data_IF_371968309055
#
_entry.id   IF_371968309055
#
_cell.length_a   1.000
_cell.length_b   1.000
_cell.length_c   1.000
_cell.angle_alpha   90.00
_cell.angle_beta   90.00
_cell.angle_gamma   90.00
#
_symmetry.space_group_name_H-M   'P 1'
#
loop_
_entity.id
_entity.type
_entity.pdbx_description
1 polymer ?
#
# COMPACT_ATOMS: atom_id res chain seq x y z
N UNK A 1 16.27 11.87 -8.18
CA UNK A 1 15.03 11.85 -8.23
C UNK A 1 14.62 10.72 -7.56
N UNK A 2 13.55 10.17 -6.59
CA UNK A 2 13.44 8.95 -6.28
C UNK A 2 11.91 8.86 -6.81
N UNK A 3 11.79 8.01 -7.63
CA UNK A 3 10.41 7.93 -8.38
C UNK A 3 10.22 6.78 -7.86
N UNK A 4 8.72 6.99 -7.00
CA UNK A 4 8.06 6.07 -5.90
C UNK A 4 7.19 5.27 -7.25
N UNK A 5 8.14 4.24 -7.17
CA UNK A 5 7.03 2.96 -7.78
C UNK A 5 6.18 2.45 -7.23
N UNK A 6 5.96 2.88 -6.11
CA UNK A 6 4.91 2.20 -5.14
C UNK A 6 3.18 3.05 -5.37
N UNK A 7 2.74 2.07 -5.45
CA UNK A 7 1.26 2.44 -5.55
C UNK A 7 0.71 3.57 -4.55
N UNK A 8 0.42 4.82 -5.05
CA UNK A 8 0.14 6.30 -4.04
C UNK A 8 -1.27 6.50 -4.47
N UNK A 9 -2.56 6.25 -3.39
CA UNK A 9 -3.76 6.76 -3.10
C UNK A 9 -4.29 7.89 -2.48
N UNK A 10 -5.07 8.86 -2.83
CA UNK A 10 -5.76 10.17 -2.23
C UNK A 10 -6.58 9.57 -1.48
N UNK A 11 -6.20 10.17 0.35
CA UNK A 11 -6.88 9.54 1.45
C UNK A 11 -7.67 10.78 1.60
N UNK A 12 -9.36 10.61 1.30
CA UNK A 12 -9.96 11.83 1.58
C UNK A 12 -10.19 12.24 3.48
N UNK A 13 -10.08 11.22 4.12
CA UNK A 13 -10.43 11.39 5.33
C UNK A 13 -8.83 12.05 5.86
N UNK A 14 -7.80 12.09 5.69
CA UNK A 14 -6.88 12.70 6.00
C UNK A 14 -6.30 13.99 5.11
N UNK A 15 -7.28 13.63 4.05
CA UNK A 15 -6.95 14.70 2.36
C UNK A 15 -5.62 14.84 2.27
N UNK A 16 -4.65 13.63 2.40
CA UNK A 16 -3.22 13.17 1.92
C UNK A 16 -3.06 12.13 0.53
N UNK A 17 -1.92 12.36 0.27
CA UNK A 17 -1.43 11.18 -0.77
C UNK A 17 -1.15 10.07 0.13
N UNK A 18 -1.13 9.12 0.29
CA UNK A 18 -0.91 7.89 1.35
C UNK A 18 -0.45 6.76 0.36
N UNK A 19 0.56 6.54 0.57
CA UNK A 19 1.59 5.44 0.20
C UNK A 19 0.23 3.56 0.25
N UNK A 20 0.43 2.98 -1.00
CA UNK A 20 -0.63 1.94 -0.57
C UNK A 20 0.49 0.62 -0.54
N UNK A 21 1.20 0.76 -1.06
CA UNK A 21 2.81 -0.21 -0.56
C UNK A 21 2.60 -0.82 1.04
N UNK A 22 2.01 -0.07 2.11
CA UNK A 22 1.90 -0.27 3.28
C UNK A 22 0.17 -0.85 3.58
N UNK A 23 0.89 -1.13 5.01
CA UNK A 23 -0.75 -1.76 5.13
C UNK A 23 -1.38 -0.51 5.76
N UNK A 24 -2.66 -0.58 6.12
CA UNK A 24 -3.73 -0.03 6.37
C UNK A 24 -3.74 0.09 7.81
N UNK A 25 -2.87 -0.40 8.66
CA UNK A 25 -2.79 -0.21 9.65
C UNK A 25 -1.61 0.82 9.87
N UNK A 26 -0.56 0.44 9.25
CA UNK A 26 0.50 1.50 8.98
C UNK A 26 0.32 2.58 8.62
N UNK A 27 -0.51 2.94 7.46
CA UNK A 27 -0.98 4.37 7.21
C UNK A 27 -2.31 5.04 8.25
N UNK A 28 -2.92 3.64 8.94
CA UNK A 28 -3.38 4.55 10.01
C UNK A 28 -3.12 5.32 11.09
N UNK A 29 -1.81 4.25 11.60
CA UNK A 29 -1.08 4.45 12.71
C UNK A 29 0.25 5.95 12.25
N UNK A 30 0.35 6.03 10.87
CA UNK A 30 1.50 7.14 10.52
C UNK A 30 0.65 8.65 9.83
N UNK A 31 -0.65 8.44 9.80
CA UNK A 31 -1.64 9.73 9.50
C UNK A 31 -2.82 9.81 10.31
N UNK A 32 -2.81 9.25 11.52
CA UNK A 32 -4.22 9.17 12.56
C UNK A 32 -5.29 8.92 11.96
N UNK A 33 -5.32 7.89 11.22
CA UNK A 33 -6.90 7.87 10.56
C UNK A 33 -7.66 7.89 11.70
N UNK A 34 -8.51 8.54 11.71
CA UNK A 34 -9.84 8.51 12.55
C UNK A 34 -10.44 7.19 12.59
N UNK A 35 -10.59 6.32 13.80
CA UNK A 35 -10.95 5.12 14.37
C UNK A 35 -12.80 5.11 13.85
N UNK A 36 -13.37 4.26 12.94
CA UNK A 36 -14.72 3.80 12.79
C UNK A 36 -15.23 4.50 11.82
N UNK A 37 -14.26 4.83 10.32
CA UNK A 37 -14.75 5.60 9.37
C UNK A 37 -14.32 4.33 8.38
N UNK A 38 -15.46 3.36 7.67
CA UNK A 38 -14.56 3.18 6.49
C UNK A 38 -13.39 3.68 5.68
N UNK A 39 -12.31 3.00 5.31
CA UNK A 39 -11.09 3.59 4.62
C UNK A 39 -11.68 3.52 3.22
N UNK A 40 -11.85 4.37 2.60
CA UNK A 40 -12.15 4.35 0.88
C UNK A 40 -10.67 3.70 0.15
N UNK A 41 -10.26 3.41 0.83
CA UNK A 41 -8.81 2.80 0.63
C UNK A 41 -8.58 1.24 0.78
N UNK A 42 -9.48 0.98 1.81
CA UNK A 42 -9.27 -0.85 2.32
C UNK A 42 -8.91 -1.60 1.57
N UNK A 43 -9.26 -1.76 0.15
CA UNK A 43 -8.93 -2.24 -0.98
C UNK A 43 -7.82 -1.86 -2.12
N UNK A 44 -7.33 -0.89 -1.44
CA UNK A 44 -6.32 -0.47 -2.35
C UNK A 44 -4.87 -1.00 -1.61
N UNK A 45 -4.65 -0.98 -0.12
CA UNK A 45 -3.75 -1.49 0.59
C UNK A 45 -2.71 -2.82 0.73
N UNK A 46 -1.80 -2.84 0.09
CA UNK A 46 -1.10 -4.16 0.26
C UNK A 46 -1.31 -5.08 1.58
N UNK A 47 -1.63 -6.10 1.59
CA UNK A 47 -1.59 -6.91 2.63
C UNK A 47 -0.61 -7.10 3.65
N UNK A 48 0.69 -6.83 2.65
CA UNK A 48 1.90 -6.70 3.77
C UNK A 48 2.36 -5.35 3.13
N UNK A 49 3.35 -4.74 4.27
CA UNK A 49 4.43 -3.65 4.31
C UNK A 49 5.27 -4.08 3.09
N UNK A 50 5.84 -3.32 2.16
CA UNK A 50 6.39 -3.33 1.13
C UNK A 50 6.34 -4.65 -0.02
N UNK A 51 5.13 -4.68 -0.22
CA UNK A 51 4.92 -6.00 -0.88
C UNK A 51 4.03 -5.10 -1.82
N UNK A 52 3.98 -4.03 -2.59
CA UNK A 52 3.24 -4.31 -3.83
C UNK A 52 2.52 -5.37 -4.61
N UNK A 53 1.53 -5.52 -4.50
CA UNK A 53 0.70 -6.25 -5.63
C UNK A 53 0.61 -6.30 -7.12
N UNK A 54 1.91 -5.38 -7.28
CA UNK A 54 1.74 -4.61 -8.49
C UNK A 54 2.90 -5.64 -9.03
N UNK A 55 3.74 -6.21 -8.02
CA UNK A 55 5.31 -7.59 -8.17
C UNK A 55 4.77 -8.60 -8.03
N UNK A 56 3.32 -9.03 -7.85
CA UNK A 56 3.01 -10.39 -7.23
C UNK A 56 3.06 -11.18 -8.42
N UNK A 57 2.74 -10.75 -9.64
CA UNK A 57 3.28 -11.00 -11.21
C UNK A 57 4.42 -11.94 -11.61
N UNK A 58 5.12 -11.06 -10.79
CA UNK A 58 7.15 -11.49 -11.24
C UNK A 58 7.23 -12.54 -10.27
N UNK A 59 6.73 -12.71 -9.17
CA UNK A 59 7.19 -14.00 -8.06
C UNK A 59 6.60 -15.45 -8.32
N UNK A 60 6.30 -15.57 -9.52
CA UNK A 60 5.73 -16.92 -9.70
C UNK A 60 6.34 -17.19 -10.57
N UNK A 61 7.85 -16.81 -11.28
CA UNK A 61 8.26 -16.66 -12.37
C UNK A 61 10.07 -17.81 -12.44
N UNK A 62 10.67 -17.57 -11.51
CA UNK A 62 11.92 -18.31 -11.48
C UNK A 62 12.35 -18.69 -10.73
N UNK A 63 12.32 -20.30 -10.23
CA UNK A 63 13.31 -21.17 -9.61
C UNK A 63 14.52 -21.56 -10.39
N UNK A 64 14.87 -20.39 -10.68
CA UNK A 64 16.36 -21.13 -11.35
C UNK A 64 17.46 -21.42 -10.12
N UNK A 65 17.60 -22.50 -9.77
CA UNK A 65 17.81 -23.86 -10.45
C UNK A 65 18.95 -24.13 -11.78
N UNK A 66 20.14 -23.25 -11.06
CA UNK A 66 21.48 -24.21 -11.64
C UNK A 66 22.42 -24.14 -10.24
#
# INVERSE_FOLDING_TARGET
MSFIDSPIGRCEAVREMVLLDETQGECAREHECPPGRDCPLEGCFAQLSGVSDAHADEVVGKKVGK
#
